data_IF_799636998171
#
_entry.id   IF_799636998171
#
_cell.length_a   1.000
_cell.length_b   1.000
_cell.length_c   1.000
_cell.angle_alpha   90.00
_cell.angle_beta   90.00
_cell.angle_gamma   90.00
#
_symmetry.space_group_name_H-M   'P 1'
#
loop_
_entity.id
_entity.type
_entity.pdbx_description
1 polymer ?
#
# COMPACT_ATOMS: atom_id res chain seq x y z
N UNK A 1 -4.42 31.70 -21.25
CA UNK A 1 -5.11 30.96 -21.91
C UNK A 1 -5.39 29.70 -22.76
N UNK A 2 -6.61 29.09 -22.34
CA UNK A 2 -6.51 27.50 -22.60
C UNK A 2 -6.79 26.86 -24.09
N UNK A 3 -6.84 28.02 -25.15
CA UNK A 3 -7.92 27.82 -25.92
C UNK A 3 -6.48 27.00 -27.00
N UNK A 4 -5.46 27.36 -26.40
CA UNK A 4 -4.08 26.40 -27.40
C UNK A 4 -3.86 24.96 -27.22
N UNK A 5 -4.60 24.25 -26.33
CA UNK A 5 -5.11 22.83 -26.33
C UNK A 5 -5.54 22.85 -27.25
N UNK A 6 -5.06 22.37 -28.87
CA UNK A 6 -5.27 21.39 -29.86
C UNK A 6 -6.05 20.20 -29.65
N UNK A 7 -7.14 20.22 -30.58
CA UNK A 7 -7.24 18.48 -30.41
C UNK A 7 -6.39 17.46 -30.63
N UNK A 8 -5.38 17.51 -31.08
CA UNK A 8 -4.28 16.92 -31.60
C UNK A 8 -3.04 16.54 -30.50
N UNK A 9 -3.00 17.41 -29.14
CA UNK A 9 -2.57 17.30 -27.90
C UNK A 9 -3.01 16.63 -26.86
N UNK A 10 -4.46 16.23 -27.34
CA UNK A 10 -5.62 15.60 -26.46
C UNK A 10 -5.57 14.09 -26.53
N UNK A 11 -4.94 13.28 -27.41
CA UNK A 11 -5.62 12.12 -27.97
C UNK A 11 -5.02 10.88 -27.83
N UNK A 12 -4.09 11.12 -27.38
CA UNK A 12 -3.21 9.72 -27.40
C UNK A 12 -3.47 9.40 -25.66
N UNK A 13 -4.56 8.44 -25.29
CA UNK A 13 -4.56 7.63 -24.28
C UNK A 13 -3.56 6.54 -24.49
N UNK A 14 -2.77 6.32 -24.02
CA UNK A 14 -1.85 5.57 -23.73
C UNK A 14 -1.96 4.26 -22.37
N UNK A 15 -2.20 3.33 -22.91
CA UNK A 15 -2.62 2.52 -21.84
C UNK A 15 -1.33 2.50 -20.90
N UNK A 16 -1.65 2.18 -19.35
CA UNK A 16 -0.29 2.23 -18.67
C UNK A 16 0.36 1.37 -18.67
N UNK A 17 2.10 1.47 -18.45
CA UNK A 17 2.76 0.40 -18.41
C UNK A 17 2.62 -0.30 -17.32
N UNK A 18 3.22 -1.95 -17.74
CA UNK A 18 3.09 -2.94 -16.48
C UNK A 18 3.29 -2.38 -15.52
N UNK A 19 4.41 -1.91 -15.00
CA UNK A 19 4.49 -0.92 -13.51
C UNK A 19 3.74 0.02 -13.28
N UNK A 20 3.23 0.64 -14.16
CA UNK A 20 2.27 1.62 -13.64
C UNK A 20 0.77 0.97 -13.43
N UNK A 21 0.58 -0.32 -14.05
CA UNK A 21 -0.46 -1.10 -14.20
C UNK A 21 -0.30 -1.17 -12.05
N UNK A 22 0.47 -1.86 -12.32
CA UNK A 22 0.91 -2.30 -10.99
C UNK A 22 0.86 -1.27 -9.58
N UNK A 23 1.15 -0.56 -9.88
CA UNK A 23 1.20 0.53 -9.32
C UNK A 23 -0.28 1.34 -8.77
N UNK A 24 -0.91 1.60 -9.93
CA UNK A 24 -2.05 1.72 -9.77
C UNK A 24 -3.36 0.64 -9.14
N UNK A 25 -3.22 -0.65 -9.67
CA UNK A 25 -3.47 -1.43 -8.44
C UNK A 25 -3.21 -1.45 -7.09
N UNK A 26 -1.89 -1.14 -6.74
CA UNK A 26 -1.96 -1.01 -4.99
C UNK A 26 -2.44 0.12 -4.69
N UNK A 27 -2.57 1.40 -5.77
CA UNK A 27 -3.00 2.52 -4.95
C UNK A 27 -4.99 2.76 -4.85
N UNK A 28 -4.92 1.91 -5.87
CA UNK A 28 -7.00 1.33 -5.53
C UNK A 28 -7.25 1.03 -4.53
N UNK A 29 -6.58 -0.58 -4.14
CA UNK A 29 -6.42 -1.51 -2.68
C UNK A 29 -6.44 -0.22 -1.83
N UNK A 30 -5.33 0.06 -1.74
CA UNK A 30 -5.03 1.23 -0.58
C UNK A 30 -6.11 2.62 -0.39
N UNK A 31 -7.06 2.88 -1.40
CA UNK A 31 -7.75 4.23 -1.60
C UNK A 31 -9.00 3.81 -0.83
N UNK A 32 -9.41 3.11 0.02
CA UNK A 32 -10.29 2.83 0.76
C UNK A 32 -9.60 2.17 1.76
N UNK A 33 -10.33 2.85 3.12
CA UNK A 33 -10.28 3.20 4.77
C UNK A 33 -9.95 1.63 4.86
N UNK A 34 -11.01 0.71 5.08
CA UNK A 34 -10.53 -0.22 5.60
C UNK A 34 -9.78 -1.05 5.51
N UNK A 35 -9.22 -0.95 3.81
CA UNK A 35 -7.93 -1.67 3.57
C UNK A 35 -6.70 -1.16 3.69
N UNK A 36 -6.89 -0.16 4.17
CA UNK A 36 -5.63 0.95 4.67
C UNK A 36 -5.40 0.55 5.90
N UNK A 37 -6.10 0.21 6.61
CA UNK A 37 -6.21 0.44 8.65
C UNK A 37 -5.67 -1.14 8.38
N UNK A 38 -6.38 -2.12 7.86
CA UNK A 38 -5.95 -3.27 7.29
C UNK A 38 -3.48 -3.84 7.38
N UNK A 39 -3.92 -2.61 6.20
CA UNK A 39 -2.18 -3.67 5.88
C UNK A 39 -1.64 -2.29 6.91
N UNK A 40 -2.14 -1.36 7.53
CA UNK A 40 -1.48 -0.92 8.64
C UNK A 40 -1.61 -1.88 10.06
N UNK A 41 -2.59 -2.32 10.12
CA UNK A 41 -2.32 -3.07 11.13
C UNK A 41 -1.45 -4.83 11.16
N UNK A 42 -1.11 -5.15 9.74
CA UNK A 42 -0.69 -6.19 9.69
C UNK A 42 0.81 -5.62 9.47
N UNK A 43 1.46 -4.29 9.33
CA UNK A 43 2.69 -3.79 9.51
C UNK A 43 3.11 -3.82 10.76
N UNK A 44 2.18 -3.75 11.80
CA UNK A 44 2.43 -3.60 13.15
C UNK A 44 2.77 -5.10 13.45
N UNK A 45 1.84 -5.85 12.89
CA UNK A 45 2.01 -7.59 13.51
C UNK A 45 3.22 -8.23 12.49
N UNK A 46 4.35 -7.23 12.19
CA UNK A 46 5.22 -8.67 11.33
C UNK A 46 6.25 -8.56 12.39
N UNK A 47 6.72 -10.11 12.77
CA UNK A 47 6.71 -10.26 11.34
C UNK A 47 5.57 -12.12 11.63
N UNK A 48 5.24 -11.81 12.94
CA UNK A 48 4.46 -13.07 13.05
C UNK A 48 3.08 -13.20 12.21
N UNK A 49 2.23 -11.82 11.91
CA UNK A 49 1.04 -11.84 11.36
C UNK A 49 -0.19 -12.59 12.21
N UNK A 50 -1.29 -11.72 11.50
CA UNK A 50 -2.69 -12.51 11.82
C UNK A 50 -3.42 -13.35 11.04
N UNK A 51 -4.51 -14.17 12.06
CA UNK A 51 -5.60 -14.48 11.39
C UNK A 51 -6.49 -13.52 10.62
N UNK A 52 -7.10 -14.38 9.57
CA UNK A 52 -8.55 -13.71 8.89
C UNK A 52 -9.51 -13.26 9.98
N UNK A 53 -9.89 -14.05 11.30
CA UNK A 53 -10.51 -14.00 12.29
C UNK A 53 -10.36 -12.78 13.09
N UNK A 54 -8.82 -12.94 13.67
CA UNK A 54 -8.40 -11.72 14.53
C UNK A 54 -8.92 -10.37 13.52
N UNK A 55 -8.17 -10.25 12.16
CA UNK A 55 -8.06 -9.22 11.77
C UNK A 55 -9.67 -8.15 11.63
N UNK A 56 -10.95 -9.39 11.40
CA UNK A 56 -11.65 -9.23 11.53
C UNK A 56 -12.51 -8.79 12.81
N UNK A 57 -12.18 -9.03 13.69
CA UNK A 57 -12.25 -8.62 14.86
C UNK A 57 -11.86 -7.31 15.15
N UNK A 58 -10.81 -6.97 15.13
CA UNK A 58 -9.96 -5.84 14.83
C UNK A 58 -10.49 -4.44 14.37
N UNK A 59 -11.12 -4.72 12.96
CA UNK A 59 -11.83 -3.74 12.21
C UNK A 59 -13.53 -3.86 12.29
N UNK A 60 -13.97 -4.61 13.39
CA UNK A 60 -15.35 -4.71 13.28
C UNK A 60 -15.68 -5.18 11.96
N UNK A 61 -15.34 -5.75 11.79
CA UNK A 61 -16.32 -6.64 10.16
C UNK A 61 -16.59 -7.94 9.83
N UNK A 62 -17.39 -8.75 9.26
CA UNK A 62 -17.47 -9.84 9.02
C UNK A 62 -16.94 -10.38 8.61
N UNK A 63 -16.18 -11.68 8.96
CA UNK A 63 -14.89 -12.13 8.46
C UNK A 63 -15.19 -12.47 6.67
N UNK A 64 -15.86 -13.24 5.90
CA UNK A 64 -16.08 -12.41 4.55
C UNK A 64 -16.14 -11.29 3.85
N UNK A 65 -16.25 -10.33 4.76
CA UNK A 65 -16.25 -8.95 4.04
C UNK A 65 -14.58 -8.49 3.99
N UNK A 66 -14.05 -9.42 5.79
CA UNK A 66 -12.78 -9.13 5.46
C UNK A 66 -11.66 -9.52 4.61
N UNK A 67 -12.29 -10.78 4.65
CA UNK A 67 -11.82 -11.83 3.41
C UNK A 67 -12.08 -11.05 2.17
N UNK A 68 -12.62 -10.62 1.60
CA UNK A 68 -12.78 -10.02 0.37
C UNK A 68 -11.59 -8.87 0.12
N UNK A 69 -11.28 -7.65 1.27
CA UNK A 69 -10.43 -6.80 1.12
C UNK A 69 -8.89 -7.48 1.71
N UNK A 70 -9.21 -8.54 2.13
CA UNK A 70 -7.53 -9.37 1.91
C UNK A 70 -7.07 -9.62 0.21
N UNK A 71 -8.28 -10.53 -0.22
CA UNK A 71 -8.39 -10.71 -1.62
C UNK A 71 -7.90 -9.67 -2.33
N UNK A 72 -8.21 -8.36 -2.21
CA UNK A 72 -7.93 -7.56 -3.47
C UNK A 72 -6.44 -6.55 -2.62
N UNK A 73 -6.00 -6.53 -1.28
CA UNK A 73 -4.87 -6.36 -1.36
C UNK A 73 -3.92 -7.07 -1.80
N UNK A 74 -4.13 -8.63 -1.36
CA UNK A 74 -3.19 -9.49 -1.79
C UNK A 74 -2.71 -9.77 -3.43
N UNK A 75 -3.85 -9.45 -4.22
CA UNK A 75 -3.46 -9.02 -5.89
C UNK A 75 -2.72 -7.81 -6.05
N UNK A 76 -2.88 -6.80 -5.08
CA UNK A 76 -2.41 -5.34 -4.92
C UNK A 76 -0.74 -5.90 -5.05
N UNK A 77 -0.33 -7.29 -4.46
CA UNK A 77 0.73 -7.72 -3.84
C UNK A 77 1.49 -6.63 -2.61
N UNK A 78 0.04 -6.44 -1.94
CA UNK A 78 0.55 -5.82 -0.34
C UNK A 78 0.39 -6.38 0.77
N UNK A 79 0.11 -7.15 0.59
CA UNK A 79 0.07 -8.70 1.41
C UNK A 79 -0.25 -9.70 1.23
N UNK A 80 0.18 -11.06 2.32
CA UNK A 80 0.32 -12.59 1.84
C UNK A 80 -0.11 -13.10 2.67
N UNK A 81 -0.95 -14.16 2.15
CA UNK A 81 -1.78 -15.07 2.82
C UNK A 81 -1.07 -16.34 2.91
N UNK A 82 -0.97 -17.15 3.98
CA UNK A 82 -0.17 -18.32 4.46
C UNK A 82 -1.26 -19.20 5.21
N UNK A 83 -1.62 -20.25 4.61
CA UNK A 83 -2.39 -21.03 5.30
C UNK A 83 -1.29 -22.20 6.39
N UNK A 84 -2.12 -22.07 7.61
CA UNK A 84 -2.02 -22.81 8.80
C UNK A 84 -2.78 -23.30 9.71
N UNK A 85 -2.33 -24.71 9.32
CA UNK A 85 -3.76 -25.63 9.45
C UNK A 85 -5.14 -25.00 8.92
N UNK A 86 -6.16 -25.32 9.52
CA UNK A 86 -7.36 -24.42 9.02
C UNK A 86 -7.68 -23.17 9.33
N UNK A 87 -6.49 -22.21 9.60
CA UNK A 87 -6.51 -21.11 9.59
C UNK A 87 -5.64 -20.37 8.16
N UNK A 88 -5.83 -19.23 8.09
CA UNK A 88 -5.01 -18.52 6.75
C UNK A 88 -4.52 -17.14 7.54
N UNK A 89 -3.07 -17.36 8.16
CA UNK A 89 -2.26 -16.02 8.53
C UNK A 89 -1.71 -15.17 7.48
N UNK A 90 -1.97 -13.75 7.71
CA UNK A 90 -1.92 -12.84 6.72
C UNK A 90 -0.42 -11.87 7.46
N UNK A 91 -0.41 -11.40 6.66
CA UNK A 91 1.56 -10.86 6.84
C UNK A 91 1.44 -9.48 5.87
N UNK A 92 1.75 -8.62 6.47
CA UNK A 92 2.45 -7.32 5.52
C UNK A 92 3.19 -7.54 3.88
N UNK A 93 3.12 -7.68 3.01
CA UNK A 93 3.95 -7.90 1.90
C UNK A 93 4.91 -6.59 1.55
N UNK A 94 6.13 -6.68 2.67
CA UNK A 94 6.92 -5.53 3.14
C UNK A 94 7.63 -5.59 1.50
N UNK A 95 8.36 -6.09 1.30
CA UNK A 95 8.79 -6.11 -0.60
C UNK A 95 7.50 -5.27 -1.29
N UNK A 96 6.78 -5.20 -1.84
CA UNK A 96 5.32 -5.04 -2.35
C UNK A 96 4.94 -3.57 -2.15
N UNK A 97 5.52 -3.53 -0.46
CA UNK A 97 4.92 -1.66 0.09
C UNK A 97 6.50 -0.65 -0.46
N UNK A 98 7.38 -1.29 -0.18
CA UNK A 98 8.97 -0.97 -0.73
C UNK A 98 8.90 -0.51 -2.10
N UNK A 99 8.39 -1.59 -2.60
CA UNK A 99 8.67 -1.72 -4.42
C UNK A 99 7.01 -0.52 -4.88
N UNK A 100 6.31 -0.11 -4.06
CA UNK A 100 5.41 0.88 -4.32
C UNK A 100 6.06 2.01 -4.26
N UNK A 101 6.54 2.69 -2.95
CA UNK A 101 7.29 3.91 -2.63
C UNK A 101 8.32 3.86 -3.52
N UNK A 102 9.54 2.91 -3.50
CA UNK A 102 10.79 2.99 -4.22
C UNK A 102 9.89 3.55 -6.43
N UNK A 103 8.70 2.88 -6.20
CA UNK A 103 8.31 3.45 -7.55
C UNK A 103 7.64 4.84 -7.87
N UNK A 104 6.94 5.70 -6.93
CA UNK A 104 7.01 6.94 -6.56
C UNK A 104 8.02 7.76 -6.86
N UNK A 105 8.87 7.13 -6.20
CA UNK A 105 9.91 8.15 -6.16
C UNK A 105 11.32 8.08 -7.27
N UNK A 106 10.98 7.28 -8.11
CA UNK A 106 11.99 6.83 -8.91
C UNK A 106 12.55 7.85 -9.78
N UNK A 107 11.50 8.76 -10.21
CA UNK A 107 11.87 9.81 -10.71
C UNK A 107 12.15 11.18 -10.13
N UNK A 108 11.62 11.05 -8.74
CA UNK A 108 11.79 12.52 -8.42
C UNK A 108 13.16 13.61 -7.62
N UNK A 109 14.21 12.45 -8.11
CA UNK A 109 15.64 12.79 -7.63
C UNK A 109 16.18 13.55 -8.67
N UNK A 110 15.59 13.24 -10.52
CA UNK A 110 16.33 13.89 -11.58
C UNK A 110 17.52 13.13 -11.10
N UNK A 111 17.16 11.82 -11.41
CA UNK A 111 18.70 10.76 -11.01
C UNK A 111 19.61 10.94 -10.05
N UNK A 112 19.22 11.47 -9.16
CA UNK A 112 20.26 11.71 -8.21
C UNK A 112 19.37 11.04 -7.51
N UNK A 113 20.34 9.60 -6.54
CA UNK A 113 19.60 8.67 -5.87
C UNK A 113 19.76 9.37 -4.30
N UNK A 114 20.98 10.50 -3.79
CA UNK A 114 20.93 10.61 -2.87
C UNK A 114 19.93 11.66 -2.36
N UNK A 115 19.19 12.49 -3.08
CA UNK A 115 18.23 13.38 -2.48
C UNK A 115 17.24 12.25 -1.98
N UNK A 116 16.81 11.14 -2.90
CA UNK A 116 16.00 10.26 -2.17
C UNK A 116 16.20 9.39 -0.95
N UNK A 117 17.49 9.32 -0.95
CA UNK A 117 18.28 7.83 0.17
C UNK A 117 18.12 9.52 1.63
N UNK A 118 18.19 10.63 1.67
CA UNK A 118 18.20 11.71 2.06
C UNK A 118 16.98 11.72 2.83
N UNK A 119 15.93 11.77 1.84
CA UNK A 119 14.14 11.41 2.56
C UNK A 119 13.80 10.32 3.18
N UNK A 120 13.85 9.18 2.63
CA UNK A 120 14.04 8.42 3.71
C UNK A 120 14.50 8.18 4.77
N UNK A 121 15.52 8.46 4.86
CA UNK A 121 16.83 8.20 6.01
C UNK A 121 15.69 9.48 7.32
N UNK A 122 15.65 10.30 6.90
CA UNK A 122 14.39 11.56 7.44
C UNK A 122 13.28 10.90 7.72
N UNK A 123 12.56 10.06 7.17
CA UNK A 123 11.00 9.36 7.22
C UNK A 123 11.96 8.07 8.24
N UNK A 124 12.71 7.36 8.10
CA UNK A 124 13.23 6.47 9.14
C UNK A 124 13.87 6.50 10.42
N UNK A 125 14.56 8.18 10.35
CA UNK A 125 15.00 8.67 11.47
C UNK A 125 14.47 9.32 12.54
N UNK A 126 13.25 10.20 11.95
CA UNK A 126 12.34 10.85 12.41
C UNK A 126 11.47 9.39 13.14
N UNK A 127 11.72 9.14 14.03
CA UNK A 127 11.55 8.22 14.87
C UNK A 127 10.27 7.17 14.24
N UNK A 128 10.52 6.07 13.97
CA UNK A 128 9.91 4.97 14.29
C UNK A 128 8.90 4.96 15.83
N UNK A 129 8.93 5.99 16.24
CA UNK A 129 8.54 6.65 17.65
C UNK A 129 6.63 6.42 17.05
N UNK A 130 6.24 5.63 17.09
CA UNK A 130 4.33 5.60 16.67
C UNK A 130 4.16 6.94 16.99
N UNK A 131 2.72 7.78 16.28
CA UNK A 131 2.12 8.76 16.74
C UNK A 131 1.55 7.70 17.39
N UNK A 132 1.74 7.39 18.76
CA UNK A 132 1.10 6.58 19.41
C UNK A 132 0.05 7.16 19.97
N UNK A 133 0.18 8.44 20.23
CA UNK A 133 -1.01 9.32 20.76
C UNK A 133 -1.89 9.97 20.07
N UNK A 134 -1.60 9.80 18.65
CA UNK A 134 -2.56 10.43 17.81
C UNK A 134 -3.50 9.24 16.74
N UNK A 135 -3.11 8.23 17.58
CA UNK A 135 -3.74 7.48 17.18
C UNK A 135 -5.71 7.56 16.29
N UNK A 136 -5.92 8.34 17.29
CA UNK A 136 -7.21 8.49 16.58
C UNK A 136 -8.08 9.52 15.53
N UNK A 137 -6.47 9.40 14.63
CA UNK A 137 -6.90 9.59 13.15
C UNK A 137 -6.86 8.24 12.57
N UNK A 138 -7.51 7.07 13.38
CA UNK A 138 -8.24 6.27 12.49
C UNK A 138 -9.67 6.25 12.52
#
# INVERSE_FOLDING_TARGET
>A
MIEDVTADSIDVYEPPSPLEARALTAFAALGQQTRLSILRLLVVHEPDGITVGEIAQAIQSPQNTTSGHLAILARAQLVIGSRQGRSVVYRADLAGVRWLIEYLFADCCNGDPSACRNLFADICTAECSHPSEQEQLY
#
